data_IF_974373630879
#
_entry.id   IF_974373630879
#
_cell.length_a   1.000
_cell.length_b   1.000
_cell.length_c   1.000
_cell.angle_alpha   90.00
_cell.angle_beta   90.00
_cell.angle_gamma   90.00
#
_symmetry.space_group_name_H-M   'P 1'
#
loop_
_entity.id
_entity.type
_entity.pdbx_description
1 polymer ?
#
# COMPACT_ATOMS: atom_id res chain seq x y z
N UNK A 1 -4.38 9.89 26.80
CA UNK A 1 -5.71 9.07 26.84
C UNK A 1 -6.89 10.19 26.73
N UNK A 2 -7.39 11.15 27.69
CA UNK A 2 -8.49 11.51 28.14
C UNK A 2 -8.79 12.70 26.92
N UNK A 3 -7.42 12.95 26.14
CA UNK A 3 -8.47 13.86 24.74
C UNK A 3 -9.40 13.39 23.82
N UNK A 4 -9.73 12.30 23.65
CA UNK A 4 -10.49 11.68 22.74
C UNK A 4 -11.79 11.68 23.62
N UNK A 5 -12.08 12.00 25.12
CA UNK A 5 -13.38 12.33 25.06
C UNK A 5 -13.53 13.50 25.69
N UNK A 6 -12.62 13.97 25.85
CA UNK A 6 -12.24 15.54 26.84
C UNK A 6 -12.84 16.60 25.16
N UNK A 7 -12.29 16.55 24.37
CA UNK A 7 -12.65 17.52 23.36
C UNK A 7 -13.79 17.17 22.40
N UNK A 8 -15.09 16.44 22.49
CA UNK A 8 -15.84 16.41 22.13
C UNK A 8 -17.04 16.35 23.24
N UNK A 9 -16.71 17.06 24.38
CA UNK A 9 -17.38 17.04 25.82
C UNK A 9 -17.56 18.67 25.48
N UNK A 10 -15.93 19.61 25.49
CA UNK A 10 -16.03 20.74 25.46
C UNK A 10 -16.52 21.54 23.81
N UNK A 11 -16.28 20.78 22.74
CA UNK A 11 -16.39 21.76 21.60
C UNK A 11 -17.58 21.71 21.35
N UNK A 12 -18.51 20.34 21.04
CA UNK A 12 -20.07 20.49 20.95
C UNK A 12 -21.07 19.62 21.62
N UNK A 13 -20.72 19.61 23.22
CA UNK A 13 -21.36 19.47 23.93
C UNK A 13 -21.88 17.84 24.30
N UNK A 14 -21.14 17.05 23.98
CA UNK A 14 -21.39 15.69 24.10
C UNK A 14 -21.33 15.01 25.40
N UNK A 15 -22.08 14.35 25.77
CA UNK A 15 -21.98 13.76 26.83
C UNK A 15 -20.47 13.08 27.40
N UNK A 16 -20.27 13.45 28.83
CA UNK A 16 -18.48 12.28 28.80
C UNK A 16 -19.21 11.47 28.85
N UNK A 17 -19.68 10.63 29.50
CA UNK A 17 -20.52 9.18 29.12
C UNK A 17 -20.51 8.84 27.66
N UNK A 18 -20.71 9.42 26.91
CA UNK A 18 -20.63 8.90 25.30
C UNK A 18 -19.07 9.17 24.89
N UNK A 19 -18.64 10.04 25.63
CA UNK A 19 -17.26 10.36 25.15
C UNK A 19 -16.14 9.07 25.85
N UNK A 20 -16.03 8.58 26.42
CA UNK A 20 -16.04 7.69 27.27
C UNK A 20 -15.85 6.57 26.23
N UNK A 21 -17.20 5.80 26.56
CA UNK A 21 -17.64 4.74 25.46
C UNK A 21 -17.09 4.61 24.14
N UNK A 22 -17.79 5.83 23.82
CA UNK A 22 -17.88 5.76 22.15
C UNK A 22 -16.17 5.90 21.95
N UNK A 23 -16.17 7.45 21.83
CA UNK A 23 -15.16 8.50 21.62
C UNK A 23 -13.58 7.60 22.23
N UNK A 24 -13.62 7.49 23.30
CA UNK A 24 -12.32 6.65 23.66
C UNK A 24 -12.54 4.92 23.78
N UNK A 25 -13.50 4.42 24.43
CA UNK A 25 -12.84 2.60 24.24
C UNK A 25 -13.67 1.80 23.25
N UNK A 26 -14.65 2.52 22.42
CA UNK A 26 -15.13 1.93 21.06
C UNK A 26 -14.01 2.21 20.26
N UNK A 27 -13.84 3.46 19.80
CA UNK A 27 -12.52 3.78 19.04
C UNK A 27 -11.22 2.78 18.79
N UNK A 28 -10.90 3.10 20.41
CA UNK A 28 -9.99 1.98 20.89
C UNK A 28 -9.19 0.65 19.98
N UNK A 29 -10.92 -0.04 20.46
CA UNK A 29 -11.33 -1.38 20.76
C UNK A 29 -11.35 -1.38 18.66
N UNK A 30 -12.02 -0.62 18.06
CA UNK A 30 -12.02 -0.97 16.72
C UNK A 30 -10.57 -0.67 16.08
N UNK A 31 -9.79 0.26 16.18
CA UNK A 31 -8.34 0.35 15.50
C UNK A 31 -7.33 -0.38 16.20
N UNK A 32 -7.66 -1.04 17.74
CA UNK A 32 -6.79 -2.19 18.05
C UNK A 32 -7.04 -3.50 16.80
N UNK A 33 -8.56 -4.31 17.23
CA UNK A 33 -8.69 -4.96 16.15
C UNK A 33 -8.30 -5.23 14.46
N UNK A 34 -8.59 -3.78 13.90
CA UNK A 34 -7.93 -3.80 12.82
C UNK A 34 -6.59 -3.81 12.66
N UNK A 35 -5.77 -3.26 13.62
CA UNK A 35 -4.43 -3.53 13.89
C UNK A 35 -4.13 -5.14 13.96
N UNK A 36 -4.56 -5.77 14.60
CA UNK A 36 -4.93 -6.96 14.81
C UNK A 36 -4.97 -8.06 13.81
N UNK A 37 -6.25 -8.03 12.72
CA UNK A 37 -6.60 -7.98 11.46
C UNK A 37 -5.14 -8.47 10.80
N UNK A 38 -4.88 -7.84 10.61
CA UNK A 38 -3.07 -7.27 9.40
C UNK A 38 -2.11 -8.61 9.85
N UNK A 39 -2.42 -8.69 11.30
CA UNK A 39 -1.42 -9.59 11.63
C UNK A 39 -2.12 -11.28 11.47
N UNK A 40 -3.41 -11.01 11.43
CA UNK A 40 -4.12 -12.70 11.50
C UNK A 40 -4.40 -12.55 10.21
N UNK A 41 -5.37 -12.10 9.28
CA UNK A 41 -6.08 -12.42 8.52
C UNK A 41 -5.08 -12.14 7.14
N UNK A 42 -4.06 -11.19 7.26
CA UNK A 42 -3.06 -10.87 6.21
C UNK A 42 -1.83 -11.78 5.97
N UNK A 43 -1.60 -12.88 7.43
CA UNK A 43 -1.49 -14.20 7.08
C UNK A 43 -1.80 -15.54 6.79
N UNK A 44 -2.88 -15.39 6.77
CA UNK A 44 -3.64 -16.28 6.67
C UNK A 44 -4.52 -16.79 5.44
N UNK A 45 -4.97 -15.46 5.00
CA UNK A 45 -6.03 -15.25 3.44
C UNK A 45 -5.75 -14.90 2.99
N UNK A 46 -5.12 -14.91 1.52
CA UNK A 46 -4.74 -14.60 0.72
C UNK A 46 -3.89 -15.54 -0.26
N UNK A 47 -3.10 -14.29 -1.26
CA UNK A 47 -2.39 -14.91 -2.31
C UNK A 47 -0.90 -14.72 -2.07
N UNK A 48 -0.07 -15.22 -2.71
CA UNK A 48 1.71 -15.02 -2.25
C UNK A 48 1.86 -14.76 -3.68
N UNK A 49 1.98 -13.62 -4.36
CA UNK A 49 2.40 -13.45 -5.72
C UNK A 49 3.56 -13.30 -6.03
N UNK A 50 4.53 -12.56 -4.89
CA UNK A 50 6.22 -12.33 -4.89
C UNK A 50 6.52 -13.07 -4.27
N UNK A 51 6.49 -13.58 -3.24
CA UNK A 51 7.51 -14.91 -2.18
C UNK A 51 6.44 -15.91 -1.64
N UNK A 52 6.18 -16.81 -2.06
CA UNK A 52 5.54 -18.18 -1.86
C UNK A 52 6.48 -18.60 -0.55
N UNK A 53 7.78 -18.74 -0.03
CA UNK A 53 8.84 -19.25 1.02
C UNK A 53 7.90 -18.49 2.51
N UNK A 54 7.21 -17.59 2.45
CA UNK A 54 6.88 -17.00 3.84
C UNK A 54 5.43 -16.62 3.99
N UNK A 55 5.31 -16.67 5.25
CA UNK A 55 3.40 -16.25 5.34
C UNK A 55 3.02 -15.51 5.52
N UNK A 56 2.94 -14.38 4.97
CA UNK A 56 2.42 -13.53 4.57
C UNK A 56 1.77 -13.61 3.30
N UNK A 57 0.55 -12.76 3.29
CA UNK A 57 -0.53 -12.84 2.14
C UNK A 57 -0.90 -11.76 1.88
N UNK A 58 -1.36 -11.77 0.23
CA UNK A 58 -2.07 -10.18 -0.60
C UNK A 58 -3.44 -10.51 0.21
N UNK A 59 -4.54 -9.54 0.41
CA UNK A 59 -5.15 -9.58 1.21
C UNK A 59 -6.32 -7.83 0.64
N UNK A 60 -7.06 -7.44 -0.55
CA UNK A 60 -7.71 -6.46 -0.32
C UNK A 60 -8.53 -6.07 0.38
N UNK A 61 -8.58 -6.94 1.35
CA UNK A 61 -9.92 -6.44 2.59
C UNK A 61 -9.44 -5.87 3.17
N UNK A 62 -8.30 -6.69 3.89
CA UNK A 62 -7.08 -6.23 4.87
C UNK A 62 -6.53 -4.61 4.51
N UNK A 63 -6.20 -4.19 3.16
CA UNK A 63 -5.92 -3.43 2.96
C UNK A 63 -7.15 -2.10 3.00
N UNK A 64 -8.11 -2.30 2.45
CA UNK A 64 -9.40 -1.51 2.82
C UNK A 64 -9.44 -1.11 3.98
N UNK A 65 -9.19 -2.16 4.99
CA UNK A 65 -9.74 -1.96 6.37
C UNK A 65 -8.44 -1.65 7.34
N UNK A 66 -7.27 -1.59 7.16
CA UNK A 66 -6.10 -1.38 7.41
C UNK A 66 -5.27 -0.27 6.41
N UNK A 67 -5.86 0.22 5.64
CA UNK A 67 -5.33 2.11 5.44
C UNK A 67 -4.33 1.43 4.70
N UNK A 68 -4.11 1.01 3.68
CA UNK A 68 -3.10 0.16 2.94
C UNK A 68 -2.27 -0.71 3.30
N UNK A 69 -2.00 -1.32 4.33
CA UNK A 69 -1.25 -2.74 5.01
C UNK A 69 -1.16 -3.88 5.16
N UNK A 70 -2.74 -3.61 4.26
CA UNK A 70 -2.90 -5.71 3.29
C UNK A 70 -2.21 -5.71 2.24
N UNK A 71 -1.20 -5.27 2.11
CA UNK A 71 -0.09 -5.56 0.63
C UNK A 71 0.83 -6.39 1.93
N UNK A 72 0.84 -7.38 2.00
CA UNK A 72 2.02 -7.78 3.07
C UNK A 72 2.69 -8.64 2.71
N UNK A 73 2.43 -9.79 1.21
CA UNK A 73 3.27 -10.15 0.80
C UNK A 73 4.17 -9.61 0.31
N UNK A 74 4.05 -8.27 -0.53
CA UNK A 74 4.81 -7.33 -1.10
C UNK A 74 5.73 -6.48 0.07
N UNK A 75 5.11 -6.35 0.98
CA UNK A 75 5.80 -5.44 2.26
C UNK A 75 7.06 -6.29 2.64
N UNK A 76 6.57 -7.60 3.18
CA UNK A 76 7.56 -8.51 3.57
C UNK A 76 8.78 -8.92 2.46
N UNK A 77 8.54 -8.74 1.09
CA UNK A 77 8.95 -9.04 -0.26
C UNK A 77 10.39 -7.72 -0.34
N UNK A 78 9.50 -6.89 0.01
CA UNK A 78 9.86 -5.24 -0.45
C UNK A 78 10.16 -4.11 0.65
N UNK A 79 10.77 -4.48 2.32
CA UNK A 79 10.10 -3.74 3.58
C UNK A 79 11.12 -2.42 3.71
N UNK A 80 11.97 -1.88 2.42
CA UNK A 80 12.40 -1.23 2.14
C UNK A 80 11.18 0.12 1.56
N UNK A 81 10.36 -0.30 0.26
CA UNK A 81 9.51 0.27 -0.66
C UNK A 81 8.16 0.96 0.27
N UNK A 82 8.35 3.01 0.75
CA UNK A 82 7.94 3.51 1.04
C UNK A 82 5.87 3.04 1.12
N UNK A 83 5.78 2.52 0.02
CA UNK A 83 4.69 2.08 -0.59
C UNK A 83 3.73 1.09 0.61
N UNK A 84 5.11 0.11 0.84
CA UNK A 84 4.36 -1.12 1.59
C UNK A 84 3.35 -2.04 0.02
N UNK A 85 2.85 -1.66 -0.95
CA UNK A 85 2.66 -2.17 -1.95
C UNK A 85 3.02 -1.75 -3.73
N UNK A 86 3.02 -3.30 -4.20
CA UNK A 86 3.34 -2.47 -5.52
C UNK A 86 2.24 -1.28 -6.01
N UNK A 87 3.20 -0.55 -6.83
CA UNK A 87 2.94 0.60 -7.91
C UNK A 87 1.61 0.26 -8.41
N UNK A 88 0.47 0.94 -8.36
CA UNK A 88 -1.03 1.09 -8.97
C UNK A 88 -2.00 0.40 -8.07
N UNK A 89 -1.41 -0.27 -6.75
CA UNK A 89 -2.70 -0.90 -6.10
C UNK A 89 -3.75 -0.27 -5.47
N UNK A 90 -4.68 -0.63 -5.21
CA UNK A 90 -5.95 -0.32 -4.87
C UNK A 90 -5.62 0.17 -3.47
N UNK A 91 -6.38 0.91 -2.85
CA UNK A 91 -7.08 1.26 -1.21
C UNK A 91 -5.39 1.30 -0.35
N UNK A 92 -4.54 2.18 -0.68
CA UNK A 92 -3.37 2.38 -0.12
C UNK A 92 -3.15 3.86 0.49
N UNK A 93 -4.18 4.35 1.37
CA UNK A 93 -3.84 5.34 2.04
C UNK A 93 -2.82 6.30 2.43
N UNK A 94 -2.08 5.10 3.42
CA UNK A 94 -0.72 5.58 3.68
C UNK A 94 0.34 6.22 2.65
N UNK A 95 0.21 5.43 1.23
CA UNK A 95 1.26 6.18 0.15
C UNK A 95 0.60 7.43 0.04
N UNK A 96 -0.64 7.71 -0.25
CA UNK A 96 -1.61 8.80 -0.79
C UNK A 96 -1.42 10.01 0.22
N UNK A 97 -1.29 9.46 1.51
CA UNK A 97 -0.76 10.60 2.79
C UNK A 97 0.52 11.30 1.95
N UNK A 98 1.61 9.98 2.33
CA UNK A 98 2.92 10.67 2.22
C UNK A 98 2.79 11.09 1.01
N UNK A 99 2.56 10.91 -0.01
CA UNK A 99 2.42 11.46 -1.15
C UNK A 99 2.22 12.99 -0.94
N UNK A 100 1.12 13.08 -0.72
CA UNK A 100 0.37 14.53 -0.35
C UNK A 100 1.38 15.25 0.26
N UNK A 101 2.37 14.91 1.37
CA UNK A 101 3.12 15.31 2.25
C UNK A 101 4.46 15.89 1.38
N UNK A 102 5.17 14.70 0.33
CA UNK A 102 6.06 15.23 -0.59
C UNK A 102 6.00 16.18 -1.35
N UNK A 103 4.39 16.65 -2.09
CA UNK A 103 4.19 17.22 -2.57
C UNK A 103 4.56 18.72 -1.91
N UNK A 104 4.06 18.97 -0.37
CA UNK A 104 4.05 19.96 0.36
C UNK A 104 5.89 20.28 0.65
N UNK A 105 6.67 19.21 0.24
CA UNK A 105 8.02 19.46 -0.01
C UNK A 105 8.50 18.85 1.81
N UNK A 106 7.06 18.21 2.88
CA UNK A 106 7.58 17.73 4.11
C UNK A 106 8.81 16.05 3.61
N UNK A 107 8.29 15.49 2.78
CA UNK A 107 8.95 14.27 2.63
C UNK A 107 10.14 14.20 1.20
N UNK A 108 11.19 13.53 1.51
CA UNK A 108 12.10 13.65 0.29
C UNK A 108 12.48 11.93 0.27
N UNK A 109 13.44 12.02 -0.29
CA UNK A 109 14.39 10.26 -0.52
C UNK A 109 13.09 8.91 0.00
N UNK A 110 12.01 9.03 -1.06
CA UNK A 110 11.86 8.03 -0.98
C UNK A 110 11.61 6.90 -1.73
N UNK A 111 12.03 5.73 -0.65
CA UNK A 111 12.33 4.56 -1.63
C UNK A 111 11.35 3.61 -2.11
N UNK A 112 11.69 3.13 -3.51
CA UNK A 112 10.66 1.83 -4.09
C UNK A 112 11.40 1.28 -4.92
N UNK A 113 11.08 -0.23 -4.70
CA UNK A 113 11.45 -1.45 -5.58
C UNK A 113 10.83 -0.93 -7.10
N UNK A 114 11.92 -1.39 -8.01
CA UNK A 114 11.84 -1.21 -9.40
C UNK A 114 11.12 -2.32 -10.19
N UNK A 115 9.99 -1.86 -11.33
CA UNK A 115 9.81 -3.01 -12.35
C UNK A 115 10.60 -4.29 -12.22
N UNK A 116 11.79 -3.95 -12.46
CA UNK A 116 12.88 -5.48 -12.39
C UNK A 116 13.23 -5.80 -11.62
N UNK A 117 13.18 -5.38 -10.27
CA UNK A 117 13.28 -6.09 -9.27
C UNK A 117 12.21 -7.04 -8.47
N UNK A 118 10.92 -6.66 -9.05
CA UNK A 118 9.86 -7.34 -8.50
C UNK A 118 9.20 -7.93 -9.58
N UNK A 119 9.34 -7.72 -11.21
CA UNK A 119 9.75 -9.18 -11.96
C UNK A 119 10.64 -10.03 -11.66
N UNK A 120 11.26 -9.48 -11.45
CA UNK A 120 12.84 -10.65 -10.61
C UNK A 120 12.67 -11.86 -9.44
N UNK A 121 11.75 -11.02 -8.75
CA UNK A 121 10.97 -11.77 -7.54
C UNK A 121 10.17 -12.33 -7.67
N UNK A 122 9.19 -12.07 -8.51
CA UNK A 122 7.49 -13.01 -8.50
C UNK A 122 8.49 -14.14 -9.39
N UNK A 123 9.02 -13.64 -10.62
CA UNK A 123 9.38 -15.07 -11.34
C UNK A 123 10.20 -15.83 -10.70
N UNK A 124 11.13 -15.65 -9.68
CA UNK A 124 11.70 -16.61 -8.85
C UNK A 124 11.10 -17.10 -7.41
N UNK A 125 10.29 -16.59 -6.64
CA UNK A 125 9.78 -17.16 -5.32
C UNK A 125 8.48 -16.92 -5.78
N UNK A 126 7.68 -16.11 -6.25
CA UNK A 126 5.80 -15.93 -6.64
C UNK A 126 5.55 -17.66 -6.81
N UNK A 127 3.99 -17.78 -6.22
CA UNK A 127 2.87 -18.89 -6.22
C UNK A 127 2.48 -18.61 -7.68
N UNK A 128 2.48 -17.57 -8.50
CA UNK A 128 2.38 -17.63 -9.85
C UNK A 128 0.53 -17.14 -9.65
N UNK A 129 -0.09 -16.30 -8.44
CA UNK A 129 -1.04 -15.69 -8.75
C UNK A 129 -0.84 -13.85 -8.83
N UNK A 130 0.39 -13.86 -9.16
CA UNK A 130 0.69 -12.24 -9.93
C UNK A 130 -0.39 -11.81 -10.98
N UNK A 131 -0.58 -10.74 -11.16
CA UNK A 131 -1.37 -10.29 -12.34
C UNK A 131 -1.13 -10.51 -13.91
N UNK A 132 0.59 -10.53 -13.65
CA UNK A 132 1.32 -9.87 -14.74
C UNK A 132 2.58 -10.74 -14.90
N UNK A 133 3.22 -10.92 -13.91
CA UNK A 133 4.83 -12.21 -14.29
C UNK A 133 4.39 -13.00 -13.76
N UNK A 134 4.32 -14.03 -14.27
CA UNK A 134 4.39 -15.42 -13.82
C UNK A 134 5.92 -16.12 -14.10
N UNK A 135 5.70 -17.26 -12.96
CA UNK A 135 6.90 -17.89 -13.41
C UNK A 135 6.58 -18.60 -14.69
N UNK A 136 8.20 -18.90 -15.42
CA UNK A 136 7.90 -19.29 -16.47
C UNK A 136 7.50 -21.08 -15.93
N UNK A 137 6.54 -21.23 -16.49
CA UNK A 137 6.55 -22.96 -16.75
C UNK A 137 7.60 -23.22 -17.40
N UNK A 138 8.21 -24.38 -16.53
CA UNK A 138 8.99 -25.03 -17.44
C UNK A 138 8.13 -25.98 -18.69
N UNK A 139 7.45 -25.01 -19.51
CA UNK A 139 6.54 -25.70 -20.64
C UNK A 139 7.80 -25.74 -22.03
N UNK A 140 7.88 -27.50 -22.05
CA UNK A 140 8.22 -28.00 -23.35
C UNK A 140 6.67 -27.54 -24.36
N UNK A 141 6.62 -27.85 -25.43
CA UNK A 141 6.06 -26.95 -26.47
C UNK A 141 5.55 -25.39 -26.35
N UNK A 142 5.98 -24.22 -26.84
CA UNK A 142 5.50 -24.26 -28.37
C UNK A 142 4.20 -23.70 -28.84
N UNK A 143 4.09 -23.03 -28.09
CA UNK A 143 2.84 -22.30 -27.95
C UNK A 143 3.08 -19.91 -28.21
N UNK A 144 2.91 -19.29 -28.63
CA UNK A 144 3.20 -18.23 -28.63
C UNK A 144 2.61 -16.89 -27.64
N UNK A 145 3.34 -16.58 -26.80
CA UNK A 145 2.63 -15.83 -25.61
C UNK A 145 2.28 -14.42 -26.13
N UNK A 146 1.02 -14.14 -26.07
CA UNK A 146 -0.10 -13.28 -26.40
C UNK A 146 1.04 -11.59 -25.24
N UNK A 147 1.51 -10.84 -25.92
CA UNK A 147 2.35 -9.61 -25.65
C UNK A 147 1.39 -9.14 -24.24
N UNK A 148 2.51 -9.84 -23.03
CA UNK A 148 2.35 -8.70 -22.01
C UNK A 148 2.80 -7.00 -22.10
N UNK A 149 2.06 -5.67 -21.52
CA UNK A 149 2.39 -4.82 -21.62
C UNK A 149 3.69 -4.68 -21.00
N UNK A 150 4.57 -4.46 -22.07
CA UNK A 150 5.99 -4.13 -22.00
C UNK A 150 6.95 -4.03 -20.81
N UNK A 151 7.89 -3.79 -20.41
CA UNK A 151 8.26 -3.30 -19.27
C UNK A 151 8.28 -1.90 -19.50
N UNK A 152 8.68 -1.89 -20.82
CA UNK A 152 8.75 -0.21 -20.92
C UNK A 152 7.28 0.59 -20.61
N UNK A 153 5.87 0.15 -21.12
CA UNK A 153 4.46 0.73 -20.56
C UNK A 153 4.29 1.22 -19.59
N UNK A 154 4.82 0.42 -18.60
CA UNK A 154 4.97 0.39 -17.22
C UNK A 154 5.86 1.36 -16.61
N UNK A 155 7.30 1.60 -17.26
CA UNK A 155 8.08 2.71 -17.01
C UNK A 155 7.60 3.86 -17.17
N UNK A 156 6.90 4.02 -18.68
CA UNK A 156 6.38 5.04 -18.70
C UNK A 156 4.97 5.55 -18.14
N UNK A 157 4.52 4.24 -17.62
CA UNK A 157 3.30 4.97 -16.59
C UNK A 157 3.80 5.63 -15.56
N UNK A 158 4.52 4.89 -14.59
CA UNK A 158 5.58 5.19 -13.34
C UNK A 158 6.50 6.54 -13.89
N UNK A 159 6.70 6.61 -14.75
CA UNK A 159 7.68 8.37 -15.35
C UNK A 159 6.51 8.90 -15.58
N UNK A 160 5.59 8.95 -16.26
CA UNK A 160 4.73 9.79 -15.99
C UNK A 160 3.86 10.98 -14.57
N UNK A 161 4.00 9.30 -14.20
CA UNK A 161 3.14 9.97 -12.58
C UNK A 161 4.30 11.17 -11.99
N UNK A 162 5.72 10.27 -11.82
CA UNK A 162 6.24 11.02 -11.19
C UNK A 162 6.78 12.58 -12.09
N UNK A 163 6.51 12.81 -13.23
CA UNK A 163 6.27 13.58 -13.95
C UNK A 163 5.97 14.82 -13.59
N UNK A 164 4.22 14.47 -13.30
CA UNK A 164 3.12 14.85 -12.79
C UNK A 164 3.46 15.96 -11.92
N UNK A 165 3.77 14.80 -10.44
CA UNK A 165 3.97 15.48 -9.24
C UNK A 165 5.40 16.85 -9.13
N UNK A 166 6.47 16.14 -10.08
CA UNK A 166 7.45 17.47 -10.35
C UNK A 166 6.67 18.98 -11.45
N UNK A 167 5.50 18.46 -11.85
CA UNK A 167 5.27 19.48 -12.57
C UNK A 167 4.34 20.60 -11.75
N UNK A 168 3.62 19.75 -11.32
CA UNK A 168 2.43 20.11 -9.64
C UNK A 168 3.90 20.82 -8.77
N UNK A 169 4.64 20.52 -8.57
CA UNK A 169 5.34 21.33 -7.86
C UNK A 169 6.09 22.37 -8.53
N UNK A 170 6.36 22.36 -9.35
CA UNK A 170 7.13 23.76 -10.17
C UNK A 170 6.33 24.68 -10.55
N UNK A 171 5.01 24.72 -10.34
CA UNK A 171 3.82 25.24 -10.68
C UNK A 171 2.84 25.66 -9.66
N UNK A 172 3.32 24.97 -8.31
CA UNK A 172 2.97 25.33 -7.05
C UNK A 172 4.19 26.74 -6.44
N UNK A 173 5.22 26.24 -6.77
CA UNK A 173 6.45 27.59 -6.58
C UNK A 173 6.35 28.54 -7.44
N UNK A 174 5.99 28.47 -8.61
CA UNK A 174 5.57 29.60 -9.59
C UNK A 174 4.43 30.97 -9.03
N UNK A 175 3.62 29.86 -8.25
CA UNK A 175 2.27 30.50 -7.39
C UNK A 175 2.71 31.02 -5.90
N UNK A 176 3.75 30.92 -5.41
CA UNK A 176 4.01 31.62 -4.30
C UNK A 176 4.93 32.78 -4.32
N UNK A 177 5.89 32.94 -5.54
CA UNK A 177 6.52 34.11 -5.88
C UNK A 177 5.65 35.26 -6.90
#
# INVERSE_FOLDING_TARGET
MLMPMVVPFVLWGETLWNGFFVCFLFRLMTVLNLTWLVNSAAHLYGNKPFTNDIMPVENVYVSMFGLGEGWHNYHHSFPWDYRAAEFGQYFNLTTMLIDFFEEMGWVWDKKYATPAMVRSRVTKRGDGTHCKYNRPELKESGDSIEPVADDETYEELFWLEERSAATAERTAEAQKG
#
